data_IF_507637788273
#
_entry.id   IF_507637788273
#
_cell.length_a   1.000
_cell.length_b   1.000
_cell.length_c   1.000
_cell.angle_alpha   90.00
_cell.angle_beta   90.00
_cell.angle_gamma   90.00
#
_symmetry.space_group_name_H-M   'P 1'
#
loop_
_entity.id
_entity.type
_entity.pdbx_description
1 polymer ?
#
# COMPACT_ATOMS: atom_id res chain seq x y z
N UNK A 1 -10.19 -22.20 -41.60
CA UNK A 1 -10.50 -22.09 -39.93
C UNK A 1 -11.58 -21.21 -39.94
N UNK A 2 -12.87 -21.84 -39.38
CA UNK A 2 -13.87 -20.71 -39.18
C UNK A 2 -13.66 -19.34 -38.24
N UNK A 3 -14.30 -18.45 -38.62
CA UNK A 3 -14.60 -16.99 -37.47
C UNK A 3 -14.90 -16.79 -36.22
N UNK A 4 -15.58 -18.37 -35.81
CA UNK A 4 -15.68 -18.69 -34.60
C UNK A 4 -14.55 -18.89 -33.62
N UNK A 5 -13.66 -19.85 -34.33
CA UNK A 5 -12.83 -20.48 -33.85
C UNK A 5 -11.12 -19.02 -33.86
N UNK A 6 -11.39 -18.24 -34.58
CA UNK A 6 -10.51 -17.02 -34.79
C UNK A 6 -10.47 -16.34 -33.21
N UNK A 7 -12.09 -15.75 -33.52
CA UNK A 7 -12.55 -15.56 -32.16
C UNK A 7 -12.14 -16.13 -30.50
N UNK A 8 -12.76 -17.37 -30.45
CA UNK A 8 -12.42 -18.07 -29.36
C UNK A 8 -11.54 -18.17 -29.00
N UNK A 9 -10.54 -17.96 -30.21
CA UNK A 9 -8.54 -18.43 -29.78
C UNK A 9 -8.13 -16.86 -28.94
N UNK A 10 -8.22 -16.01 -29.86
CA UNK A 10 -8.24 -14.57 -29.36
C UNK A 10 -8.28 -14.33 -28.10
N UNK A 11 -9.86 -14.50 -27.32
CA UNK A 11 -10.49 -14.57 -26.17
C UNK A 11 -9.94 -15.72 -24.86
N UNK A 12 -9.45 -16.84 -25.43
CA UNK A 12 -8.53 -17.78 -24.83
C UNK A 12 -7.07 -17.12 -24.33
N UNK A 13 -6.79 -16.44 -25.77
CA UNK A 13 -5.04 -15.82 -25.46
C UNK A 13 -5.10 -14.95 -24.76
N UNK A 14 -5.92 -13.91 -25.00
CA UNK A 14 -6.14 -12.61 -23.83
C UNK A 14 -6.48 -12.98 -22.31
N UNK A 15 -6.76 -14.11 -22.22
CA UNK A 15 -7.14 -14.84 -20.94
C UNK A 15 -6.31 -15.65 -20.35
N UNK A 16 -5.53 -16.01 -21.39
CA UNK A 16 -4.08 -16.99 -20.69
C UNK A 16 -3.00 -16.05 -20.39
N UNK A 17 -3.18 -14.57 -20.09
CA UNK A 17 -1.95 -13.79 -19.21
C UNK A 17 -1.53 -14.42 -18.41
N UNK A 18 -0.02 -14.56 -18.48
CA UNK A 18 0.08 -15.30 -16.56
C UNK A 18 -0.44 -14.82 -15.93
N UNK A 19 -1.57 -14.84 -14.93
CA UNK A 19 -1.38 -13.34 -13.92
C UNK A 19 -0.53 -12.84 -13.27
N UNK A 20 -0.24 -11.96 -13.08
CA UNK A 20 1.74 -11.90 -12.26
C UNK A 20 0.81 -11.21 -10.76
N UNK A 21 1.76 -11.79 -10.22
CA UNK A 21 1.53 -12.07 -8.68
C UNK A 21 2.16 -10.71 -7.73
N UNK A 22 0.87 -9.80 -7.59
CA UNK A 22 1.77 -8.50 -6.58
C UNK A 22 2.52 -8.52 -5.72
N UNK A 23 2.41 -9.51 -5.20
CA UNK A 23 3.36 -9.80 -3.99
C UNK A 23 4.80 -10.14 -4.41
N UNK A 24 4.98 -10.44 -5.34
CA UNK A 24 6.65 -10.20 -5.92
C UNK A 24 6.98 -8.91 -6.39
N UNK A 25 6.53 -7.92 -6.30
CA UNK A 25 6.94 -6.60 -6.55
C UNK A 25 6.59 -5.60 -5.78
N UNK A 26 5.98 -5.83 -4.57
CA UNK A 26 5.67 -5.35 -2.84
C UNK A 26 7.31 -5.13 -2.22
N UNK A 27 6.97 -3.91 -1.50
CA UNK A 27 7.97 -3.65 -0.39
C UNK A 27 7.93 -4.59 1.10
N UNK A 28 9.02 -5.27 1.42
CA UNK A 28 8.56 -6.67 2.30
C UNK A 28 8.72 -5.61 3.54
N UNK A 29 8.54 -6.41 4.67
CA UNK A 29 9.11 -6.03 6.27
C UNK A 29 8.08 -4.30 6.20
N UNK A 30 7.05 -4.06 6.33
CA UNK A 30 6.30 -3.15 6.31
C UNK A 30 6.19 -2.35 8.17
N UNK A 31 6.90 -1.16 7.60
CA UNK A 31 6.95 -0.69 8.94
C UNK A 31 5.94 0.02 9.48
N UNK A 32 5.65 -0.65 10.93
CA UNK A 32 3.98 -0.54 11.32
C UNK A 32 4.24 0.86 12.70
N UNK A 33 3.67 1.23 13.03
CA UNK A 33 3.82 2.56 14.61
C UNK A 33 2.43 2.60 15.31
N UNK A 34 2.31 2.17 16.29
CA UNK A 34 0.87 2.06 17.33
C UNK A 34 0.90 3.64 17.43
N UNK A 35 -0.77 3.67 17.59
CA UNK A 35 -1.63 4.72 17.57
C UNK A 35 -1.35 5.52 18.92
N UNK A 36 -0.70 5.04 19.63
CA UNK A 36 -0.60 6.00 21.12
C UNK A 36 1.38 6.80 20.89
N UNK A 37 1.89 6.18 19.70
CA UNK A 37 2.97 6.84 19.22
C UNK A 37 3.16 8.38 19.04
N UNK A 38 4.10 9.69 19.31
CA UNK A 38 3.95 10.50 18.99
C UNK A 38 4.35 10.47 17.75
N UNK A 39 3.79 12.08 17.09
CA UNK A 39 3.70 12.21 15.77
C UNK A 39 5.51 12.49 15.22
N UNK A 40 6.50 13.11 15.97
CA UNK A 40 7.68 13.29 15.88
C UNK A 40 8.25 11.85 16.27
N UNK A 41 7.60 11.09 16.60
CA UNK A 41 8.50 9.40 16.16
C UNK A 41 7.87 8.75 14.63
N UNK A 42 6.83 8.80 14.39
CA UNK A 42 6.49 8.68 13.31
C UNK A 42 7.53 9.46 12.34
N UNK A 43 7.25 10.90 12.18
CA UNK A 43 8.33 11.78 11.33
C UNK A 43 9.59 11.19 11.23
N UNK A 44 10.38 10.69 12.91
CA UNK A 44 11.50 10.18 12.67
C UNK A 44 11.70 8.75 11.64
N UNK A 45 10.89 8.44 11.95
CA UNK A 45 10.98 6.50 11.49
C UNK A 45 10.81 6.76 9.67
N UNK A 46 9.65 7.62 9.21
CA UNK A 46 10.07 8.11 7.78
C UNK A 46 10.80 8.73 7.57
N UNK A 47 11.61 9.46 8.30
CA UNK A 47 13.52 9.97 7.15
C UNK A 47 14.12 8.97 7.28
N UNK A 48 14.31 7.99 9.01
CA UNK A 48 15.57 7.29 8.67
C UNK A 48 15.42 6.19 7.74
N UNK A 49 13.69 6.17 7.40
CA UNK A 49 13.86 4.50 6.32
C UNK A 49 13.27 5.38 4.93
N UNK A 50 13.13 6.50 4.45
CA UNK A 50 12.72 6.75 3.38
C UNK A 50 11.62 6.45 3.21
N UNK A 51 10.57 6.47 3.77
CA UNK A 51 9.51 6.07 3.42
C UNK A 51 8.19 7.61 3.91
N UNK A 52 7.26 7.66 2.76
CA UNK A 52 6.44 8.83 3.01
C UNK A 52 4.55 8.23 3.49
N UNK A 53 4.67 6.60 4.40
CA UNK A 53 3.76 6.26 4.84
C UNK A 53 4.02 4.82 5.28
N UNK A 54 2.83 5.10 6.79
CA UNK A 54 3.03 3.61 7.48
C UNK A 54 1.47 3.38 7.74
N UNK A 55 1.16 1.87 7.80
CA UNK A 55 -0.03 1.62 8.64
C UNK A 55 0.52 1.56 10.25
N UNK A 56 -0.94 2.28 10.74
CA UNK A 56 -0.90 2.49 12.24
C UNK A 56 -1.80 1.41 12.93
N UNK A 57 -1.13 0.69 13.92
CA UNK A 57 -1.63 -0.32 14.03
C UNK A 57 -1.88 -0.22 16.20
N UNK A 58 -2.98 -0.81 16.70
CA UNK A 58 -3.41 -0.52 18.07
C UNK A 58 -2.44 -1.55 18.86
N UNK A 59 -2.74 -1.83 20.20
CA UNK A 59 -1.89 -2.74 20.87
C UNK A 59 -2.17 -3.88 20.58
N UNK A 60 -3.40 -5.01 19.54
CA UNK A 60 -3.65 -5.60 19.68
C UNK A 60 -2.79 -6.47 17.73
N UNK A 61 -2.21 -5.62 17.76
CA UNK A 61 -1.40 -5.24 16.10
C UNK A 61 -2.52 -5.54 14.93
N UNK A 62 -3.63 -4.87 15.46
CA UNK A 62 -4.82 -5.14 14.69
C UNK A 62 -4.77 -2.97 13.45
N UNK A 63 -4.51 -3.20 12.08
CA UNK A 63 -3.95 -1.96 11.42
C UNK A 63 -5.78 -1.20 12.08
N UNK A 64 -5.64 0.27 12.60
CA UNK A 64 -6.28 1.20 12.92
C UNK A 64 -6.67 2.32 12.46
N UNK A 65 -5.69 2.45 10.98
CA UNK A 65 -5.52 3.81 10.72
C UNK A 65 -4.10 3.85 9.37
N UNK A 66 -3.85 4.67 8.76
CA UNK A 66 -2.68 5.31 8.37
C UNK A 66 -1.90 6.66 8.32
N UNK A 67 -0.66 6.52 8.64
CA UNK A 67 -0.15 7.84 8.73
C UNK A 67 0.67 8.21 7.55
N UNK A 68 0.37 9.39 6.99
CA UNK A 68 1.49 9.77 5.83
C UNK A 68 2.42 11.08 5.73
N UNK A 69 3.49 11.29 5.56
CA UNK A 69 3.91 12.63 5.76
C UNK A 69 3.29 13.78 5.28
N UNK A 70 2.45 13.51 3.59
CA UNK A 70 2.06 14.61 3.57
C UNK A 70 0.95 15.32 4.76
N UNK A 71 -0.05 14.09 5.66
CA UNK A 71 -0.42 14.76 6.46
C UNK A 71 0.35 15.44 7.59
N UNK A 72 1.15 14.77 8.31
CA UNK A 72 2.22 14.90 8.95
C UNK A 72 2.52 17.09 8.48
N UNK A 73 3.06 16.92 7.18
CA UNK A 73 3.35 18.55 6.77
C UNK A 73 1.70 19.43 7.04
N UNK A 74 1.19 18.68 6.44
CA UNK A 74 -0.29 19.95 6.25
C UNK A 74 -0.80 19.82 7.99
N UNK A 75 -0.29 18.94 8.94
CA UNK A 75 -0.81 19.58 10.19
C UNK A 75 0.09 20.76 10.97
N UNK A 76 1.75 20.49 10.65
CA UNK A 76 2.60 21.56 10.73
C UNK A 76 1.93 22.85 10.22
N UNK A 77 1.92 23.01 9.07
CA UNK A 77 1.62 24.11 8.48
C UNK A 77 0.15 24.73 9.05
N UNK A 78 -0.74 24.39 9.21
CA UNK A 78 -1.93 24.47 9.68
C UNK A 78 -2.20 24.84 11.62
N UNK A 79 -1.43 24.22 12.17
CA UNK A 79 -1.30 24.12 13.76
C UNK A 79 -0.09 24.48 14.56
N UNK A 80 0.89 24.23 13.31
CA UNK A 80 2.76 24.17 13.77
C UNK A 80 3.19 23.09 14.73
N UNK A 81 4.14 23.43 15.42
CA UNK A 81 4.70 22.17 16.47
C UNK A 81 4.48 21.48 17.19
N UNK A 82 3.50 21.89 17.59
CA UNK A 82 3.01 21.29 18.67
C UNK A 82 2.15 19.87 17.76
N UNK A 83 1.48 19.62 17.23
CA UNK A 83 1.30 18.49 16.36
C UNK A 83 2.35 17.51 16.63
N UNK A 84 3.88 17.82 16.70
CA UNK A 84 4.18 16.58 17.04
C UNK A 84 4.62 16.13 18.66
N UNK A 85 4.06 16.41 19.26
CA UNK A 85 3.67 16.01 20.66
C UNK A 85 2.19 15.37 20.98
N UNK A 86 1.37 15.51 19.74
CA UNK A 86 0.36 14.78 19.73
C UNK A 86 0.92 13.00 19.65
N UNK A 87 -0.47 12.16 19.92
CA UNK A 87 -0.42 11.10 19.76
C UNK A 87 -0.45 10.76 18.23
N UNK A 88 -0.08 9.89 17.45
CA UNK A 88 -0.40 9.36 15.87
C UNK A 88 -2.01 9.16 15.60
N UNK A 89 -2.65 8.58 16.37
CA UNK A 89 -3.91 8.28 16.19
C UNK A 89 -4.69 9.73 16.24
N UNK A 90 -4.56 10.28 16.48
CA UNK A 90 -5.01 11.98 16.80
C UNK A 90 -4.74 12.48 15.06
N UNK A 91 -4.31 12.21 14.37
CA UNK A 91 -4.31 12.60 13.38
C UNK A 91 -3.91 11.83 11.95
N UNK A 92 -4.38 10.27 12.10
CA UNK A 92 -4.24 9.63 11.23
C UNK A 92 -5.22 9.15 10.21
N UNK A 93 -5.01 9.11 8.91
CA UNK A 93 -5.66 9.12 8.16
C UNK A 93 -6.77 7.64 8.25
N UNK A 94 -7.53 7.12 7.61
CA UNK A 94 -7.97 6.18 7.33
C UNK A 94 -7.37 5.20 6.78
N UNK A 95 -7.52 3.78 7.20
CA UNK A 95 -6.95 2.37 6.85
C UNK A 95 -6.53 2.63 5.44
N UNK A 96 -4.87 1.80 5.34
CA UNK A 96 -4.47 1.23 3.88
C UNK A 96 -5.59 0.38 3.81
N UNK A 97 -6.08 0.42 1.93
CA UNK A 97 -7.05 -1.23 1.85
C UNK A 97 -6.12 -1.97 1.70
N UNK A 98 -6.75 -3.31 2.36
CA UNK A 98 -5.97 -4.81 2.25
C UNK A 98 -6.58 -5.23 1.08
N UNK A 99 -5.55 -5.86 0.74
CA UNK A 99 -5.78 -6.98 -0.30
C UNK A 99 -5.27 -8.24 0.28
N UNK A 100 -6.05 -9.75 -0.02
CA UNK A 100 -4.87 -11.26 -0.06
C UNK A 100 -3.45 -10.69 -0.47
N UNK A 101 -2.64 -11.59 -0.21
CA UNK A 101 -1.24 -12.03 -1.15
C UNK A 101 -1.44 -12.83 -2.43
N UNK A 102 -2.87 -13.25 -2.80
CA UNK A 102 -2.68 -13.77 -4.29
C UNK A 102 -3.20 -12.79 -5.03
N UNK A 103 -3.43 -11.39 -4.73
CA UNK A 103 -3.72 -10.13 -5.64
C UNK A 103 -2.79 -10.18 -6.38
N UNK A 104 -3.38 -10.28 -8.25
CA UNK A 104 -2.70 -9.66 -9.69
C UNK A 104 -2.45 -8.30 -9.68
N UNK A 105 -1.53 -8.07 -10.19
CA UNK A 105 -1.12 -6.79 -10.38
C UNK A 105 -1.81 -5.98 -10.72
N UNK A 106 -3.20 -6.20 -11.95
CA UNK A 106 -4.13 -6.01 -12.53
C UNK A 106 -5.41 -5.29 -11.66
N UNK A 107 -5.68 -6.39 -10.12
CA UNK A 107 -6.10 -6.08 -9.34
C UNK A 107 -5.63 -4.96 -8.55
N UNK A 108 -4.84 -5.38 -8.23
CA UNK A 108 -4.05 -4.07 -7.13
C UNK A 108 -3.61 -2.73 -8.05
N UNK A 109 -3.68 -2.77 -9.38
CA UNK A 109 -3.75 -1.50 -10.16
C UNK A 109 -4.94 -0.82 -9.89
N UNK A 110 -6.48 -1.69 -10.25
CA UNK A 110 -7.52 -0.81 -9.88
C UNK A 110 -7.41 0.10 -8.53
N UNK A 111 -7.34 -0.73 -7.57
CA UNK A 111 -6.82 -0.37 -6.48
C UNK A 111 -6.28 1.07 -5.60
N UNK A 112 -4.70 0.93 -6.39
CA UNK A 112 -3.97 2.12 -6.61
C UNK A 112 -4.65 3.01 -7.34
N UNK A 113 -5.29 2.78 -8.20
CA UNK A 113 -6.17 4.10 -9.29
C UNK A 113 -6.39 5.30 -7.84
N UNK A 114 -7.24 4.17 -6.99
CA UNK A 114 -8.09 5.70 -6.20
C UNK A 114 -6.99 5.64 -4.85
N UNK A 115 -5.84 4.74 -4.38
CA UNK A 115 -5.34 4.60 -2.92
C UNK A 115 -3.92 4.81 -3.35
N UNK A 116 -2.92 5.42 -2.59
CA UNK A 116 -2.09 5.47 -2.91
C UNK A 116 -1.03 4.62 -2.76
N UNK A 117 -1.25 3.11 -1.55
CA UNK A 117 -0.74 2.24 -1.23
C UNK A 117 -2.12 1.24 -0.94
N UNK A 118 -1.65 -0.43 -1.30
CA UNK A 118 -2.88 -1.56 -0.77
C UNK A 118 -1.42 -2.30 0.24
N UNK A 119 -1.73 -2.36 1.30
CA UNK A 119 -1.53 -3.45 2.37
C UNK A 119 -1.86 -5.18 1.75
N UNK A 120 -0.82 -5.84 1.30
CA UNK A 120 -0.95 -7.37 1.26
C UNK A 120 -1.19 -8.23 2.45
N UNK A 121 -2.11 -8.40 2.58
CA UNK A 121 -2.09 -9.54 4.17
C UNK A 121 -2.09 -11.09 3.63
N UNK A 122 -1.97 -11.66 4.82
CA UNK A 122 -2.52 -13.30 5.05
C UNK A 122 -2.98 -13.57 6.18
N UNK A 123 -3.39 -14.60 5.82
CA UNK A 123 -3.29 -15.34 7.68
C UNK A 123 -2.95 -14.88 8.51
N UNK A 124 -1.52 -14.95 8.35
CA UNK A 124 -0.31 -14.95 9.36
C UNK A 124 -0.01 -13.02 9.62
N UNK A 125 -0.50 -12.50 8.75
CA UNK A 125 -0.61 -10.67 9.11
C UNK A 125 -0.29 -10.19 7.66
N UNK A 126 0.56 -8.72 8.04
CA UNK A 126 0.89 -8.21 6.77
C UNK A 126 2.21 -8.68 5.99
N UNK A 127 2.31 -8.99 4.99
CA UNK A 127 3.19 -9.59 3.94
C UNK A 127 3.90 -8.93 2.87
N UNK A 128 2.90 -7.52 2.78
CA UNK A 128 3.73 -6.33 2.16
C UNK A 128 2.78 -5.09 2.02
N UNK A 129 3.84 -4.33 1.47
CA UNK A 129 2.89 -3.05 1.23
C UNK A 129 3.26 -2.95 -0.30
N UNK A 130 1.95 -2.49 -1.32
CA UNK A 130 2.60 -2.06 -2.66
C UNK A 130 1.84 -0.53 -3.14
N UNK A 131 2.71 -0.05 -3.67
CA UNK A 131 2.68 1.47 -4.22
C UNK A 131 2.58 1.43 -5.94
N UNK A 132 2.48 2.93 -6.82
CA UNK A 132 2.16 3.04 -7.68
C UNK A 132 3.45 2.92 -8.27
N UNK A 133 4.22 2.78 -7.67
CA UNK A 133 5.74 2.57 -7.89
C UNK A 133 6.04 1.63 -8.02
N UNK A 134 5.81 0.39 -7.51
CA UNK A 134 5.79 -1.12 -7.70
C UNK A 134 5.42 -1.55 -8.52
N UNK A 135 4.04 -0.52 -9.08
CA UNK A 135 3.75 -1.04 -10.38
C UNK A 135 4.79 -0.71 -11.25
N UNK A 136 4.78 0.60 -11.46
CA UNK A 136 5.85 0.85 -12.70
C UNK A 136 7.19 -0.35 -12.59
N UNK A 137 7.80 -0.58 -11.89
CA UNK A 137 8.55 -1.61 -11.78
C UNK A 137 8.26 -3.15 -12.24
N UNK A 138 6.84 -3.56 -12.00
CA UNK A 138 6.33 -4.52 -12.52
C UNK A 138 6.04 -4.39 -14.08
N UNK A 139 6.08 -3.61 -14.83
CA UNK A 139 5.82 -3.78 -16.42
C UNK A 139 7.63 -3.03 -16.46
N UNK A 140 8.42 -2.54 -16.26
CA UNK A 140 9.66 -2.60 -17.01
C UNK A 140 10.43 -3.60 -16.86
N UNK A 141 9.50 -5.25 -15.94
CA UNK A 141 10.85 -6.11 -15.92
C UNK A 141 9.85 -7.06 -17.56
N UNK A 142 8.23 -6.53 -17.86
CA UNK A 142 8.29 -7.39 -18.94
C UNK A 142 8.85 -6.62 -20.56
N UNK A 143 9.29 -5.92 -20.40
CA UNK A 143 10.35 -5.30 -21.63
C UNK A 143 11.72 -5.54 -21.36
#
# INVERSE_FOLDING_TARGET
>A
MSTIKKILTAIETALTEEEVIAIGYSTKNVTLIRGDKRVNEAAKIMSDKGISQMPVINEKGQTIGSIKEKTIINKLLQNGQEILKNEVKSIMESKIPEMPITTTVDEAKKMLLQHDAILLTSEEGIEGILTKIDIIKAYSKKV
#
